data_IF_619460140710
#
_entry.id   IF_619460140710
#
_cell.length_a   1.000
_cell.length_b   1.000
_cell.length_c   1.000
_cell.angle_alpha   90.00
_cell.angle_beta   90.00
_cell.angle_gamma   90.00
#
_symmetry.space_group_name_H-M   'P 1'
#
loop_
_entity.id
_entity.type
_entity.pdbx_description
1 polymer ?
#
# COMPACT_ATOMS: atom_id res chain seq x y z
N UNK A 1 15.94 18.10 44.13
CA UNK A 1 15.59 18.52 42.95
C UNK A 1 14.71 17.14 41.72
N UNK A 2 14.00 16.64 41.72
CA UNK A 2 13.43 15.69 40.48
C UNK A 2 13.30 16.97 39.22
N UNK A 3 14.29 16.23 38.48
CA UNK A 3 14.08 16.83 37.23
C UNK A 3 12.55 16.05 36.68
N UNK A 4 11.73 17.06 36.30
CA UNK A 4 10.38 16.83 35.28
C UNK A 4 10.99 16.48 33.82
N UNK A 5 11.98 15.28 33.59
CA UNK A 5 11.45 15.17 32.44
C UNK A 5 10.04 14.90 31.93
N UNK A 6 9.51 16.08 31.06
CA UNK A 6 8.56 16.17 30.17
C UNK A 6 8.59 14.98 29.14
N UNK A 7 7.27 13.87 29.93
CA UNK A 7 7.32 12.91 28.48
C UNK A 7 7.25 13.35 27.15
N UNK A 8 7.88 12.84 26.18
CA UNK A 8 7.75 13.37 25.11
C UNK A 8 5.90 13.42 24.59
N UNK A 9 5.28 14.33 24.12
CA UNK A 9 4.26 14.67 23.52
C UNK A 9 4.56 13.99 22.18
N UNK A 10 3.65 12.63 22.24
CA UNK A 10 3.86 11.77 20.97
C UNK A 10 2.76 12.40 20.44
N UNK A 11 2.73 13.91 19.38
CA UNK A 11 1.44 13.75 18.64
C UNK A 11 0.98 12.81 17.80
N UNK A 12 0.15 12.02 17.79
CA UNK A 12 0.08 11.36 16.68
C UNK A 12 -0.62 12.26 15.62
N UNK A 13 -0.34 12.07 14.64
CA UNK A 13 -0.82 12.97 13.72
C UNK A 13 -2.25 12.32 13.09
N UNK A 14 -3.29 12.47 12.99
CA UNK A 14 -4.24 11.77 12.47
C UNK A 14 -4.80 11.89 10.56
N UNK A 15 -3.35 11.50 10.17
CA UNK A 15 -3.25 11.57 8.71
C UNK A 15 -4.44 10.08 7.97
N UNK A 16 -5.13 10.85 7.53
CA UNK A 16 -6.44 9.90 6.41
C UNK A 16 -5.38 9.70 5.10
N UNK A 17 -5.65 7.92 5.30
CA UNK A 17 -4.62 7.37 3.67
C UNK A 17 -5.87 6.25 3.26
N UNK A 18 -5.35 5.89 2.09
CA UNK A 18 -5.75 4.70 1.30
C UNK A 18 -4.93 3.77 2.09
N UNK A 19 -5.63 2.60 2.17
CA UNK A 19 -4.97 1.23 2.77
C UNK A 19 -4.78 0.70 1.77
N UNK A 20 -3.72 -0.05 0.96
CA UNK A 20 -3.53 -1.28 0.00
C UNK A 20 -3.70 -2.37 0.71
N UNK A 21 -4.29 -3.36 0.28
CA UNK A 21 -3.63 -4.78 0.83
C UNK A 21 -3.88 -5.33 -0.56
N UNK A 22 -2.76 -6.54 -0.28
CA UNK A 22 -2.73 -7.76 -1.84
C UNK A 22 -2.97 -8.90 -1.05
N UNK A 23 -3.44 -9.75 -1.38
CA UNK A 23 -3.47 -11.09 -1.08
C UNK A 23 -3.13 -11.63 -2.38
N UNK A 24 -1.47 -11.87 -2.53
CA UNK A 24 -0.99 -11.99 -4.03
C UNK A 24 -1.64 -13.77 -3.99
N UNK A 25 -1.30 -14.48 -5.55
CA UNK A 25 -1.17 -15.57 -5.14
C UNK A 25 0.55 -16.11 -4.89
N UNK A 26 0.76 -17.20 -4.68
CA UNK A 26 1.97 -18.04 -4.50
C UNK A 26 2.57 -17.89 -5.81
N UNK A 27 2.45 -17.78 -6.88
CA UNK A 27 2.34 -17.70 -8.10
C UNK A 27 2.78 -16.71 -8.80
N UNK A 28 2.69 -15.45 -8.17
CA UNK A 28 2.97 -13.89 -8.08
C UNK A 28 4.09 -13.58 -7.61
N UNK A 29 4.56 -13.00 -8.40
CA UNK A 29 5.93 -12.54 -8.37
C UNK A 29 6.77 -10.75 -7.78
N UNK A 30 5.90 -10.32 -8.43
CA UNK A 30 5.89 -8.98 -8.53
C UNK A 30 4.69 -7.77 -8.91
N UNK A 31 4.47 -6.64 -8.39
CA UNK A 31 3.00 -5.92 -8.45
C UNK A 31 3.41 -4.88 -8.53
N UNK A 32 2.48 -4.17 -9.03
CA UNK A 32 2.45 -2.50 -9.38
C UNK A 32 1.62 -2.01 -9.05
N UNK A 33 1.34 -0.70 -8.47
CA UNK A 33 0.42 0.31 -8.06
C UNK A 33 0.93 1.48 -8.96
N UNK A 34 -0.66 1.74 -9.92
CA UNK A 34 -0.42 2.71 -10.60
C UNK A 34 -1.69 3.91 -10.45
N UNK A 35 -1.24 5.49 -10.44
CA UNK A 35 -2.51 6.40 -10.29
C UNK A 35 -3.28 6.15 -11.64
N UNK A 36 -4.46 5.80 -11.85
CA UNK A 36 -5.12 5.72 -12.48
C UNK A 36 -5.32 6.94 -13.57
N UNK A 37 -5.06 7.85 -13.26
CA UNK A 37 -5.91 8.96 -14.51
C UNK A 37 -4.07 9.50 -15.28
N UNK A 38 -3.25 9.61 -13.80
CA UNK A 38 -2.28 9.94 -14.95
C UNK A 38 -0.95 8.84 -15.30
N UNK A 39 -1.38 7.42 -14.69
CA UNK A 39 -0.66 6.21 -15.44
C UNK A 39 0.85 6.24 -14.82
N UNK A 40 1.15 7.60 -13.68
CA UNK A 40 1.74 7.36 -12.56
C UNK A 40 2.53 6.05 -11.80
N UNK A 41 3.81 5.92 -11.44
CA UNK A 41 3.90 4.56 -10.36
C UNK A 41 3.90 5.14 -9.07
N UNK A 42 2.83 4.50 -8.57
CA UNK A 42 2.86 5.05 -7.16
C UNK A 42 3.64 4.25 -6.15
N UNK A 43 3.88 2.93 -6.50
CA UNK A 43 4.56 1.92 -5.85
C UNK A 43 4.80 1.08 -6.98
N UNK A 44 6.00 -0.24 -6.35
CA UNK A 44 6.37 -1.56 -7.21
C UNK A 44 6.86 -2.37 -5.98
N UNK A 45 6.98 -3.36 -6.51
CA UNK A 45 8.28 -4.68 -5.30
C UNK A 45 7.60 -5.89 -5.09
N UNK A 46 8.31 -6.67 -4.80
CA UNK A 46 8.44 -8.43 -4.98
C UNK A 46 7.55 -8.82 -4.31
N UNK A 47 6.28 -9.74 -4.56
CA UNK A 47 5.47 -10.52 -3.60
C UNK A 47 6.37 -11.96 -2.99
N UNK A 48 6.16 -11.82 -1.83
CA UNK A 48 6.93 -12.33 -0.70
C UNK A 48 5.91 -13.75 -0.78
N UNK A 49 6.00 -15.38 -0.97
CA UNK A 49 4.75 -16.14 -0.48
C UNK A 49 4.26 -16.63 0.72
N UNK A 50 3.00 -15.99 0.77
CA UNK A 50 2.26 -16.23 1.96
C UNK A 50 2.14 -15.09 2.69
N UNK A 51 2.91 -13.62 2.25
CA UNK A 51 2.60 -12.52 3.20
C UNK A 51 1.88 -11.54 2.05
N UNK A 52 0.98 -11.30 2.86
CA UNK A 52 0.06 -10.05 2.60
C UNK A 52 0.81 -9.04 2.52
N UNK A 53 0.58 -8.23 1.27
CA UNK A 53 1.06 -6.79 0.83
C UNK A 53 0.70 -5.85 1.57
N UNK A 54 0.89 -4.69 2.30
CA UNK A 54 0.29 -3.84 2.68
C UNK A 54 0.98 -2.50 2.12
N UNK A 55 0.61 -1.50 1.92
CA UNK A 55 0.62 -0.21 1.43
C UNK A 55 -0.21 0.69 2.20
N UNK A 56 0.26 1.87 2.08
CA UNK A 56 -0.84 3.25 3.02
C UNK A 56 -0.30 4.32 1.49
N UNK A 57 -0.83 4.79 0.97
CA UNK A 57 -1.11 5.71 -0.07
C UNK A 57 -1.31 6.84 0.12
N UNK A 58 -1.77 8.27 -0.77
CA UNK A 58 -2.35 9.58 -0.40
C UNK A 58 -3.32 9.05 -0.89
N UNK A 59 -4.76 9.69 0.45
CA UNK A 59 -6.24 9.72 0.12
C UNK A 59 -6.47 9.89 -0.97
N UNK A 60 -5.64 11.24 -2.11
CA UNK A 60 -6.29 11.25 -3.34
C UNK A 60 -6.33 10.02 -4.04
N UNK A 61 -5.09 9.12 -4.15
CA UNK A 61 -5.23 8.08 -5.05
C UNK A 61 -6.71 7.06 -4.54
N UNK A 62 -6.76 6.87 -3.22
CA UNK A 62 -8.01 6.31 -2.25
C UNK A 62 -9.49 6.48 -3.28
N UNK A 63 -9.67 7.74 -3.11
CA UNK A 63 -10.67 8.36 -4.08
C UNK A 63 -10.69 7.96 -5.68
N UNK A 64 -9.67 8.53 -6.36
CA UNK A 64 -9.39 8.49 -7.80
C UNK A 64 -9.72 6.75 -8.10
N UNK A 65 -9.64 5.88 -7.22
CA UNK A 65 -8.83 4.79 -7.35
C UNK A 65 -7.42 4.38 -7.59
N UNK A 66 -6.94 3.27 -8.10
CA UNK A 66 -5.69 2.97 -8.73
C UNK A 66 -5.52 1.46 -9.51
N UNK A 67 -4.37 1.33 -10.59
CA UNK A 67 -4.69 0.26 -11.20
C UNK A 67 -3.59 -0.64 -10.29
N UNK A 68 -4.09 -1.85 -9.96
CA UNK A 68 -2.83 -2.79 -9.74
C UNK A 68 -2.39 -3.76 -10.51
N UNK A 69 -0.92 -3.84 -11.09
CA UNK A 69 -0.65 -5.08 -11.91
C UNK A 69 -0.26 -5.60 -10.88
N UNK A 70 0.00 -7.06 -11.39
CA UNK A 70 0.74 -8.40 -10.76
C UNK A 70 1.09 -8.84 -11.95
N UNK A 71 2.45 -9.24 -12.02
CA UNK A 71 3.12 -9.51 -12.72
C UNK A 71 4.07 -11.18 -12.40
N UNK A 72 3.91 -12.02 -13.23
CA UNK A 72 4.39 -13.25 -13.31
C UNK A 72 5.77 -13.57 -13.93
N UNK A 73 6.97 -14.62 -13.23
CA UNK A 73 8.19 -14.47 -13.75
C UNK A 73 8.46 -15.54 -14.86
N UNK A 74 7.73 -16.76 -14.79
CA UNK A 74 7.53 -17.55 -15.51
C UNK A 74 7.99 -17.75 -16.56
N UNK A 75 8.58 -16.74 -17.48
CA UNK A 75 8.89 -16.52 -18.71
C UNK A 75 7.72 -16.30 -20.02
N UNK A 76 6.56 -16.84 -19.37
CA UNK A 76 5.23 -16.65 -20.24
C UNK A 76 4.85 -15.35 -19.39
N UNK A 77 5.08 -14.62 -20.71
CA UNK A 77 4.72 -13.09 -20.23
C UNK A 77 3.10 -13.00 -19.74
N UNK A 78 3.06 -13.34 -18.66
CA UNK A 78 1.80 -13.41 -18.14
C UNK A 78 1.55 -11.99 -16.82
N UNK A 79 0.40 -11.20 -16.77
CA UNK A 79 0.02 -10.56 -16.09
C UNK A 79 -1.27 -9.87 -15.69
N UNK A 80 -1.92 -9.85 -14.50
CA UNK A 80 -3.38 -9.56 -14.22
C UNK A 80 -3.05 -8.11 -13.88
N UNK A 81 -3.84 -7.38 -14.42
CA UNK A 81 -4.27 -5.81 -14.25
C UNK A 81 -5.71 -5.83 -13.82
N UNK A 82 -6.21 -5.18 -12.58
CA UNK A 82 -7.04 -4.58 -12.23
C UNK A 82 -6.80 -2.82 -12.55
N UNK A 83 -8.29 -2.39 -12.79
CA UNK A 83 -8.32 -1.31 -13.05
C UNK A 83 -9.47 -0.29 -11.89
N UNK A 84 -9.62 0.44 -11.99
CA UNK A 84 -10.46 1.17 -10.63
C UNK A 84 -10.65 0.19 -9.45
N UNK A 85 -9.30 -0.07 -9.06
CA UNK A 85 -9.13 -0.76 -7.46
C UNK A 85 -9.44 0.58 -6.60
N UNK A 86 -10.53 0.80 -5.42
CA UNK A 86 -10.57 1.30 -4.43
C UNK A 86 -9.91 1.23 -3.22
N UNK A 87 -9.86 1.67 -2.97
CA UNK A 87 -9.00 1.86 -1.29
C UNK A 87 -9.61 1.97 -0.08
N UNK A 88 -9.92 1.25 1.02
CA UNK A 88 -10.58 1.69 1.76
C UNK A 88 -10.01 2.94 2.27
N UNK A 89 -10.56 4.36 3.24
CA UNK A 89 -9.53 5.25 3.72
C UNK A 89 -9.85 5.04 5.29
N UNK A 90 -8.58 5.02 5.97
CA UNK A 90 -8.33 4.63 7.28
C UNK A 90 -7.16 5.28 8.09
N UNK A 91 -6.89 6.04 9.33
CA UNK A 91 -6.34 6.45 9.93
C UNK A 91 -4.84 5.65 9.80
N UNK A 92 -3.55 6.25 9.35
CA UNK A 92 -2.84 5.70 9.50
C UNK A 92 -2.01 5.00 10.58
N UNK A 93 -2.33 5.80 11.99
CA UNK A 93 -2.39 5.11 12.92
C UNK A 93 -2.84 3.92 13.44
N UNK A 94 -3.89 3.57 12.76
CA UNK A 94 -4.86 2.27 12.83
C UNK A 94 -4.27 0.86 12.22
N UNK A 95 -2.81 0.99 11.24
CA UNK A 95 -2.63 0.34 10.67
C UNK A 95 -0.91 -0.37 10.80
N UNK A 96 -0.67 -1.05 11.03
CA UNK A 96 0.34 -1.50 11.38
C UNK A 96 1.32 -2.31 9.88
N UNK A 97 1.46 -1.44 9.08
CA UNK A 97 2.96 -1.69 7.93
C UNK A 97 3.62 -2.76 8.32
N UNK A 98 3.58 -4.00 8.24
CA UNK A 98 4.76 -5.38 8.82
C UNK A 98 5.59 -5.29 8.01
N UNK A 99 6.60 -3.79 7.46
CA UNK A 99 8.14 -4.25 6.77
C UNK A 99 9.37 -4.78 7.72
#
# INVERSE_FOLDING_TARGET
>A
MSDFIAKPIIERSNYLVGLFELDADVAAERYAILDRVTMKLIWQGDIKPGVIVRHLVRKSYAINGVIVLMIDDNETFNAVVADGVRLPIVNSNDIEIGY
#
